data_IF_408293801037
#
_entry.id   IF_408293801037
#
_cell.length_a   1.000
_cell.length_b   1.000
_cell.length_c   1.000
_cell.angle_alpha   90.00
_cell.angle_beta   90.00
_cell.angle_gamma   90.00
#
_symmetry.space_group_name_H-M   'P 1'
#
loop_
_entity.id
_entity.type
_entity.pdbx_description
1 polymer ?
#
# COMPACT_ATOMS: atom_id res chain seq x y z
N UNK A 1 41.01 -52.77 13.86
CA UNK A 1 40.67 -52.33 12.61
C UNK A 1 38.65 -53.06 12.76
N UNK A 2 38.12 -52.23 12.79
CA UNK A 2 36.37 -52.33 12.93
C UNK A 2 35.93 -51.51 13.79
N UNK A 3 35.71 -49.65 13.43
CA UNK A 3 34.40 -49.24 12.10
C UNK A 3 33.70 -48.29 13.91
N UNK A 4 34.10 -47.44 13.80
CA UNK A 4 33.34 -45.83 14.23
C UNK A 4 32.31 -46.33 13.12
N UNK A 5 30.81 -46.19 13.19
CA UNK A 5 29.47 -45.13 12.90
C UNK A 5 29.08 -44.68 14.18
N UNK A 6 28.65 -43.24 14.32
CA UNK A 6 28.50 -42.58 14.95
C UNK A 6 26.64 -42.54 14.07
N UNK A 7 25.57 -42.50 15.18
CA UNK A 7 23.97 -42.52 14.63
C UNK A 7 23.93 -40.97 14.34
N UNK A 8 24.22 -40.85 12.90
CA UNK A 8 23.77 -39.76 12.37
C UNK A 8 22.84 -39.11 13.09
N UNK A 9 22.76 -38.01 13.84
CA UNK A 9 21.13 -37.56 14.22
C UNK A 9 20.57 -36.81 12.57
N UNK A 10 19.88 -37.60 12.13
CA UNK A 10 18.93 -37.09 11.55
C UNK A 10 17.44 -36.44 11.72
N UNK A 11 17.64 -35.00 11.88
CA UNK A 11 17.05 -33.92 11.58
C UNK A 11 16.36 -34.28 11.05
N UNK A 12 15.16 -34.99 11.40
CA UNK A 12 13.68 -35.35 10.17
C UNK A 12 13.17 -33.76 10.14
N UNK A 13 13.44 -32.79 9.56
CA UNK A 13 12.94 -31.38 8.83
C UNK A 13 11.27 -31.79 8.76
N UNK A 14 10.67 -31.76 9.61
CA UNK A 14 9.70 -32.12 9.53
C UNK A 14 8.81 -31.21 8.21
N UNK A 15 8.75 -30.84 7.26
CA UNK A 15 8.39 -30.22 6.24
C UNK A 15 6.90 -30.10 7.19
N UNK A 16 6.20 -28.61 7.03
CA UNK A 16 5.20 -28.21 7.97
C UNK A 16 3.71 -29.27 7.15
N UNK A 17 3.29 -29.86 8.11
CA UNK A 17 2.14 -30.28 7.53
C UNK A 17 1.00 -29.63 6.90
N UNK A 18 0.16 -29.99 5.45
CA UNK A 18 -0.31 -29.14 4.85
C UNK A 18 -1.85 -28.32 5.51
N UNK A 19 -2.19 -28.67 6.80
CA UNK A 19 -3.24 -27.82 7.78
C UNK A 19 -2.26 -27.46 8.01
N UNK A 20 -1.50 -27.17 8.63
CA UNK A 20 0.09 -26.22 9.23
C UNK A 20 0.26 -25.02 7.93
N UNK A 21 0.33 -24.91 7.24
CA UNK A 21 0.85 -24.48 5.81
C UNK A 21 -0.31 -23.29 5.45
N UNK A 22 -1.86 -24.13 5.51
CA UNK A 22 -3.22 -23.38 5.18
C UNK A 22 -3.65 -22.14 6.38
N UNK A 23 -3.31 -23.07 7.76
CA UNK A 23 -3.23 -21.83 8.97
C UNK A 23 -2.94 -21.09 8.69
N UNK A 24 -1.28 -20.88 8.51
CA UNK A 24 -0.45 -20.06 8.40
C UNK A 24 -0.84 -18.86 7.58
N UNK A 25 -1.11 -19.13 6.20
CA UNK A 25 -1.40 -18.79 5.34
C UNK A 25 -3.09 -17.64 5.28
N UNK A 26 -3.31 -18.38 5.80
CA UNK A 26 -5.28 -17.83 6.74
C UNK A 26 -4.40 -16.63 6.92
N UNK A 27 -4.18 -16.62 7.99
CA UNK A 27 -3.38 -15.46 9.26
C UNK A 27 -2.93 -14.71 8.51
N UNK A 28 -1.88 -14.65 7.21
CA UNK A 28 -0.92 -13.77 6.75
C UNK A 28 -1.81 -12.86 5.45
N UNK A 29 -3.13 -13.65 5.15
CA UNK A 29 -3.92 -13.53 4.25
C UNK A 29 -4.93 -12.43 5.05
N UNK A 30 -5.29 -12.77 6.80
CA UNK A 30 -5.54 -11.34 7.07
C UNK A 30 -4.98 -10.40 7.97
N UNK A 31 -3.51 -10.90 7.98
CA UNK A 31 -3.13 -9.37 8.12
C UNK A 31 -2.79 -8.64 7.09
N UNK A 32 -2.89 -9.56 5.81
CA UNK A 32 -2.73 -8.16 4.54
C UNK A 32 -3.88 -7.99 4.16
N UNK A 33 -4.86 -8.11 4.48
CA UNK A 33 -6.23 -7.61 4.40
C UNK A 33 -6.12 -6.45 5.34
N UNK A 34 -6.24 -6.65 6.44
CA UNK A 34 -6.04 -5.59 7.82
C UNK A 34 -5.19 -4.12 7.25
N UNK A 35 -4.24 -4.87 6.74
CA UNK A 35 -2.89 -3.53 6.24
C UNK A 35 -3.61 -2.59 5.55
N UNK A 36 -3.86 -3.96 4.64
CA UNK A 36 -4.70 -3.09 3.07
C UNK A 36 -6.04 -2.19 3.10
N UNK A 37 -6.88 -2.69 4.02
CA UNK A 37 -7.96 -1.77 4.50
C UNK A 37 -7.57 -0.43 5.17
N UNK A 38 -6.58 -0.50 6.25
CA UNK A 38 -5.85 0.79 6.77
C UNK A 38 -5.32 1.79 6.05
N UNK A 39 -4.60 0.86 4.76
CA UNK A 39 -3.89 1.36 4.01
C UNK A 39 -5.00 2.49 3.26
N UNK A 40 -6.31 1.78 2.60
CA UNK A 40 -7.58 2.63 1.87
C UNK A 40 -7.96 3.38 2.86
N UNK A 41 -8.38 3.66 4.22
CA UNK A 41 -8.42 4.16 4.58
C UNK A 41 -7.57 5.53 4.74
N UNK A 42 -6.64 5.28 5.01
CA UNK A 42 -5.42 6.69 4.99
C UNK A 42 -5.14 7.70 3.67
N UNK A 43 -5.64 6.49 2.44
CA UNK A 43 -5.54 6.90 1.17
C UNK A 43 -6.79 7.98 1.14
N UNK A 44 -8.19 7.41 1.40
CA UNK A 44 -9.11 8.26 1.70
C UNK A 44 -8.69 9.92 2.85
N UNK A 45 -8.45 9.66 3.57
CA UNK A 45 -7.97 10.57 4.39
C UNK A 45 -7.29 11.53 3.61
N UNK A 46 -5.67 11.27 2.72
CA UNK A 46 -5.29 11.87 1.93
C UNK A 46 -5.87 12.54 1.41
N UNK A 47 -6.68 12.17 0.50
CA UNK A 47 -7.48 13.03 -0.54
C UNK A 47 -8.13 14.10 0.01
N UNK A 48 -8.67 13.72 1.38
CA UNK A 48 -9.49 15.14 1.81
C UNK A 48 -8.37 15.92 2.53
N UNK A 49 -7.34 15.68 2.76
CA UNK A 49 -6.66 16.64 3.27
C UNK A 49 -6.14 17.51 1.84
N UNK A 50 -6.53 16.84 0.54
CA UNK A 50 -5.65 17.26 -0.60
C UNK A 50 -6.85 18.32 -0.91
N UNK A 51 -8.00 18.03 -0.98
CA UNK A 51 -9.04 19.04 -1.29
C UNK A 51 -9.21 20.25 -0.44
N UNK A 52 -8.78 19.94 1.29
CA UNK A 52 -8.44 21.32 1.90
C UNK A 52 -7.65 21.60 1.95
N UNK A 53 -6.71 21.11 1.01
CA UNK A 53 -5.10 22.32 0.48
C UNK A 53 -5.36 22.82 0.07
N UNK A 54 -5.94 22.84 -1.37
CA UNK A 54 -6.58 23.17 -2.48
C UNK A 54 -7.51 24.28 -1.94
N UNK A 55 -8.26 24.06 -0.99
CA UNK A 55 -9.11 25.39 -0.47
C UNK A 55 -8.46 26.22 -0.02
N UNK A 56 -7.33 26.14 1.11
CA UNK A 56 -6.41 26.73 1.87
C UNK A 56 -5.63 28.09 0.54
N UNK A 57 -5.12 26.90 -0.43
CA UNK A 57 -4.48 27.39 -2.12
C UNK A 57 -4.91 28.60 -1.90
N UNK A 58 -6.48 28.38 -2.85
CA UNK A 58 -6.96 29.43 -3.29
C UNK A 58 -7.30 30.96 -2.67
N UNK A 59 -7.70 30.71 -1.26
CA UNK A 59 -7.66 31.74 -0.03
C UNK A 59 -5.93 32.61 -0.14
N UNK A 60 -5.00 32.17 -0.14
CA UNK A 60 -3.90 32.83 0.46
C UNK A 60 -2.82 33.43 -1.32
N UNK A 61 -2.74 34.44 -1.05
CA UNK A 61 -2.37 35.15 -2.08
C UNK A 61 -1.01 34.66 -2.36
N UNK A 62 -0.22 34.02 -1.74
CA UNK A 62 1.03 34.03 -2.13
C UNK A 62 1.30 32.47 -1.02
N UNK A 63 2.23 31.28 -1.52
CA UNK A 63 2.81 30.13 -1.37
C UNK A 63 3.51 30.66 -0.25
N UNK A 64 3.51 30.83 1.15
CA UNK A 64 3.83 30.85 2.28
C UNK A 64 4.71 29.16 3.29
N UNK A 65 5.68 29.03 3.74
CA UNK A 65 6.26 28.14 4.30
C UNK A 65 5.84 27.13 5.23
N UNK A 66 4.55 27.33 5.75
CA UNK A 66 3.67 26.54 6.23
C UNK A 66 2.99 26.24 5.26
N UNK A 67 2.31 26.59 4.38
CA UNK A 67 1.62 25.65 2.98
C UNK A 67 2.28 24.55 2.40
N UNK A 68 3.99 25.11 2.38
CA UNK A 68 5.26 23.75 1.64
C UNK A 68 5.01 22.82 2.34
N UNK A 69 5.13 23.05 4.03
CA UNK A 69 5.38 22.05 5.20
C UNK A 69 4.24 21.16 4.95
N UNK A 70 3.31 21.93 5.03
CA UNK A 70 1.97 20.81 4.98
C UNK A 70 1.97 20.01 3.76
N UNK A 71 1.94 20.17 2.69
CA UNK A 71 2.08 19.30 1.16
C UNK A 71 3.33 18.53 1.69
N UNK A 72 4.69 18.68 2.41
CA UNK A 72 5.46 17.95 2.71
C UNK A 72 5.21 16.72 3.03
N UNK A 73 4.54 16.38 4.35
CA UNK A 73 3.85 15.94 4.84
C UNK A 73 2.88 15.28 4.78
N UNK A 74 2.31 15.79 3.39
CA UNK A 74 1.19 14.48 2.51
C UNK A 74 1.80 13.80 1.77
N UNK A 75 3.28 14.40 1.12
CA UNK A 75 4.22 13.61 0.11
C UNK A 75 4.98 12.53 1.09
N UNK A 76 4.60 12.80 2.25
CA UNK A 76 5.63 11.88 3.50
C UNK A 76 4.32 10.45 3.51
N UNK A 77 3.16 11.25 4.05
CA UNK A 77 2.74 10.33 4.15
C UNK A 77 2.47 9.17 3.07
N UNK A 78 2.16 10.13 1.63
CA UNK A 78 1.72 9.25 0.46
C UNK A 78 2.96 8.26 0.20
N UNK A 79 4.18 8.45 0.65
CA UNK A 79 5.11 7.63 0.46
C UNK A 79 5.64 6.10 1.62
N UNK A 80 5.05 6.64 2.89
CA UNK A 80 4.60 5.65 4.23
C UNK A 80 3.47 4.64 3.13
N UNK A 81 2.63 5.59 2.92
CA UNK A 81 1.19 4.50 2.31
C UNK A 81 2.13 3.31 1.07
N UNK A 82 2.56 3.70 0.45
CA UNK A 82 3.23 3.31 -1.04
C UNK A 82 4.25 2.27 -0.46
N UNK A 83 5.09 2.51 0.79
CA UNK A 83 5.80 1.39 1.10
C UNK A 83 4.82 0.30 1.79
N UNK A 84 3.51 0.88 2.43
CA UNK A 84 2.97 -0.28 3.16
C UNK A 84 2.14 -1.07 2.24
N UNK A 85 1.79 -0.73 0.86
CA UNK A 85 1.40 -1.22 -0.14
C UNK A 85 2.40 -2.59 -1.00
N UNK A 86 3.79 -2.21 -1.57
CA UNK A 86 4.56 -2.64 -1.78
C UNK A 86 4.76 -3.96 -1.09
N UNK A 87 4.83 -3.78 0.28
CA UNK A 87 4.99 -4.96 1.53
C UNK A 87 4.05 -5.68 1.38
N UNK A 88 2.74 -5.07 1.71
CA UNK A 88 1.75 -6.48 1.39
C UNK A 88 1.95 -7.15 0.34
N UNK A 89 1.28 -6.33 -0.34
CA UNK A 89 1.96 -7.49 -1.97
C UNK A 89 2.78 -8.06 -2.42
N UNK A 90 4.18 -7.85 -1.75
CA UNK A 90 5.28 -8.82 -1.96
C UNK A 90 5.02 -10.39 -0.66
N UNK A 91 4.45 -9.83 0.33
CA UNK A 91 3.84 -11.01 1.38
C UNK A 91 2.68 -11.61 0.55
N UNK A 92 1.79 -11.26 -0.24
CA UNK A 92 0.86 -11.88 -1.06
C UNK A 92 1.25 -12.54 -1.65
N UNK A 93 2.60 -12.11 -3.13
CA UNK A 93 2.98 -12.87 -4.06
C UNK A 93 3.87 -14.04 -3.59
N UNK A 94 4.64 -14.51 -2.14
CA UNK A 94 5.24 -15.06 -1.37
C UNK A 94 4.32 -16.10 -0.88
N UNK A 95 3.10 -15.73 -0.48
CA UNK A 95 1.93 -17.12 0.26
C UNK A 95 1.59 -17.61 -1.20
N UNK A 96 1.21 -16.88 -2.27
CA UNK A 96 1.18 -17.80 -3.43
C UNK A 96 2.09 -18.06 -4.09
N UNK A 97 3.22 -18.28 -3.76
CA UNK A 97 4.24 -18.90 -4.15
C UNK A 97 4.83 -20.13 -3.19
N UNK A 98 4.66 -20.07 -1.97
CA UNK A 98 4.14 -21.32 -1.07
C UNK A 98 3.20 -22.60 -1.25
N UNK A 99 2.23 -21.72 -1.72
CA UNK A 99 0.91 -22.57 -1.81
C UNK A 99 1.11 -23.85 -2.83
N UNK A 100 0.56 -25.05 -2.16
CA UNK A 100 0.66 -26.12 -3.29
C UNK A 100 -0.50 -26.39 -3.65
N UNK A 101 -1.76 -26.70 -2.98
CA UNK A 101 -3.22 -26.50 -3.29
C UNK A 101 -3.90 -26.08 -2.15
N UNK A 102 -4.36 -24.99 -2.71
CA UNK A 102 -5.54 -23.71 -2.81
C UNK A 102 -7.00 -24.49 -2.54
N UNK A 103 -7.55 -24.18 -1.40
CA UNK A 103 -8.62 -24.25 -1.27
C UNK A 103 -9.43 -23.28 -1.68
N UNK A 104 -11.21 -23.36 -2.19
CA UNK A 104 -11.88 -22.46 -2.52
C UNK A 104 -12.33 -21.19 -1.76
N UNK A 105 -11.91 -21.51 -0.50
CA UNK A 105 -12.42 -20.11 0.28
C UNK A 105 -11.06 -19.41 0.07
N UNK A 106 -9.94 -19.75 0.13
CA UNK A 106 -8.32 -19.10 0.66
C UNK A 106 -8.19 -18.38 -1.13
N UNK A 107 -8.73 -18.75 -2.27
CA UNK A 107 -8.36 -18.61 -3.34
C UNK A 107 -9.63 -16.95 -3.61
N UNK A 108 -10.85 -16.90 -3.03
CA UNK A 108 -11.77 -15.98 -3.07
C UNK A 108 -11.03 -14.40 -2.46
N UNK A 109 -10.24 -15.27 -0.78
CA UNK A 109 -9.75 -14.35 -0.22
C UNK A 109 -8.60 -13.48 -1.02
N UNK A 110 -7.57 -14.67 -1.32
CA UNK A 110 -6.43 -13.57 -2.75
C UNK A 110 -7.06 -13.02 -3.48
N UNK A 111 -8.25 -13.14 -4.22
CA UNK A 111 -9.00 -12.36 -5.22
C UNK A 111 -9.15 -11.15 -4.66
N UNK A 112 -10.19 -10.98 -3.72
CA UNK A 112 -10.72 -10.12 -2.83
C UNK A 112 -9.46 -8.93 -2.46
N UNK A 113 -8.06 -9.08 -2.00
CA UNK A 113 -6.89 -8.85 -1.63
C UNK A 113 -6.46 -8.14 -3.03
N UNK A 114 -6.74 -8.69 -4.03
CA UNK A 114 -5.79 -8.62 -5.32
C UNK A 114 -7.02 -7.00 -6.11
N UNK A 115 -8.19 -7.32 -5.90
CA UNK A 115 -9.14 -6.36 -5.95
C UNK A 115 -8.25 -5.00 -4.86
N UNK A 116 -8.60 -4.96 -3.77
CA UNK A 116 -8.66 -3.87 -2.45
C UNK A 116 -7.33 -3.42 -3.34
N UNK A 117 -6.18 -4.12 -3.81
CA UNK A 117 -5.07 -3.45 -4.29
C UNK A 117 -5.08 -2.45 -5.60
N UNK A 118 -6.15 -3.06 -6.16
CA UNK A 118 -6.36 -2.16 -7.50
C UNK A 118 -7.36 -0.87 -7.17
N UNK A 119 -8.00 -0.98 -6.05
CA UNK A 119 -9.08 -0.29 -5.55
C UNK A 119 -8.78 1.09 -4.91
N UNK A 120 -7.23 0.92 -4.31
CA UNK A 120 -6.48 1.85 -3.66
C UNK A 120 -5.76 3.41 -4.40
N UNK A 121 -5.76 3.66 -5.43
CA UNK A 121 -5.69 4.52 -6.26
C UNK A 121 -4.03 5.15 -5.80
N UNK A 122 -3.28 4.45 -5.25
CA UNK A 122 -2.15 4.35 -5.05
C UNK A 122 -0.74 5.30 -5.70
N UNK A 123 -1.25 4.75 -7.33
CA UNK A 123 -0.20 5.48 -8.28
C UNK A 123 -1.08 6.89 -8.54
N UNK A 124 -2.02 6.78 -8.62
CA UNK A 124 -2.84 7.63 -8.95
C UNK A 124 -2.40 8.84 -8.14
N UNK A 125 -2.83 8.76 -7.15
CA UNK A 125 -2.53 9.57 -5.75
C UNK A 125 -0.83 10.31 -5.94
N UNK A 126 -0.23 9.37 -5.65
CA UNK A 126 1.17 9.33 -6.19
C UNK A 126 1.54 10.55 -7.41
N UNK A 127 0.90 10.65 -8.25
CA UNK A 127 1.36 11.30 -9.89
C UNK A 127 0.68 12.80 -9.43
N UNK A 128 -0.45 12.89 -8.74
CA UNK A 128 -1.42 13.99 -8.39
C UNK A 128 -0.19 14.77 -7.54
N UNK A 129 0.07 14.25 -6.27
CA UNK A 129 1.15 14.72 -5.31
C UNK A 129 3.00 15.12 -6.10
N UNK A 130 3.42 14.50 -6.98
CA UNK A 130 4.28 14.73 -7.72
C UNK A 130 4.00 16.10 -8.49
N UNK A 131 3.10 15.84 -9.58
CA UNK A 131 2.27 17.14 -10.13
C UNK A 131 2.15 18.54 -9.18
N UNK A 132 1.60 18.40 -8.58
CA UNK A 132 1.51 19.41 -7.22
C UNK A 132 3.16 20.34 -6.78
N UNK A 133 3.64 19.26 -6.26
CA UNK A 133 4.89 19.71 -6.29
C UNK A 133 5.64 20.23 -7.01
N UNK A 134 5.64 19.98 -8.13
CA UNK A 134 6.42 20.59 -9.54
C UNK A 134 6.20 21.96 -9.58
N UNK A 135 4.76 22.30 -9.63
CA UNK A 135 4.09 23.23 -10.09
C UNK A 135 3.75 24.56 -9.05
N UNK A 136 4.24 23.67 -7.54
CA UNK A 136 4.49 24.61 -6.60
C UNK A 136 5.92 25.38 -6.30
N UNK A 137 6.81 24.50 -7.09
CA UNK A 137 8.31 24.80 -7.12
C UNK A 137 8.42 25.89 -8.18
N UNK A 138 7.60 25.33 -9.57
CA UNK A 138 7.11 26.72 -10.03
C UNK A 138 6.33 27.97 -9.83
N UNK A 139 6.12 27.83 -8.65
CA UNK A 139 5.66 28.93 -8.03
C UNK A 139 3.55 29.11 -8.53
N UNK A 140 3.50 28.39 -9.36
CA UNK A 140 2.20 28.37 -10.33
C UNK A 140 0.59 27.76 -9.55
N UNK A 141 0.73 28.39 -8.65
CA UNK A 141 -0.60 27.99 -7.62
C UNK A 141 -2.02 28.05 -8.47
N UNK A 142 -1.97 28.95 -9.84
CA UNK A 142 -3.17 28.31 -10.24
C UNK A 142 -3.79 27.12 -10.78
N UNK A 143 -2.24 26.41 -11.72
CA UNK A 143 -2.62 25.33 -11.85
C UNK A 143 -2.39 23.92 -11.41
N UNK A 144 -1.63 24.25 -9.98
CA UNK A 144 -1.82 23.20 -9.06
C UNK A 144 -3.43 22.91 -8.63
N UNK A 145 -4.34 24.38 -8.65
CA UNK A 145 -5.27 23.96 -8.04
C UNK A 145 -5.88 22.94 -9.33
N UNK A 146 -6.01 23.65 -10.60
CA UNK A 146 -7.02 23.31 -11.53
C UNK A 146 -6.67 21.28 -11.66
N UNK A 147 -5.44 21.15 -11.60
CA UNK A 147 -5.08 19.53 -11.09
C UNK A 147 -5.56 18.82 -10.01
N UNK A 148 -5.56 19.94 -9.29
CA UNK A 148 -6.35 19.06 -7.85
C UNK A 148 -8.35 18.78 -8.31
N UNK A 149 -8.43 19.99 -8.78
CA UNK A 149 -9.92 19.61 -8.87
C UNK A 149 -10.07 18.84 -10.10
N UNK A 150 -9.23 18.76 -11.23
CA UNK A 150 -9.31 17.65 -12.13
C UNK A 150 -9.60 16.31 -12.09
N UNK A 151 -8.38 15.87 -10.96
CA UNK A 151 -7.96 14.56 -10.38
C UNK A 151 -9.61 14.40 -9.12
N UNK A 152 -9.91 15.09 -8.16
CA UNK A 152 -11.34 14.78 -7.94
C UNK A 152 -12.32 14.70 -8.57
N UNK A 153 -12.91 15.13 -9.56
CA UNK A 153 -13.43 14.43 -10.59
C UNK A 153 -13.61 13.51 -10.91
N UNK A 154 -11.92 12.50 -11.36
CA UNK A 154 -11.66 11.88 -11.59
C UNK A 154 -11.85 10.43 -11.19
N UNK A 155 -11.86 10.91 -9.38
CA UNK A 155 -11.99 9.99 -8.45
C UNK A 155 -13.20 9.78 -7.38
N UNK A 156 -14.04 10.62 -7.78
CA UNK A 156 -15.46 10.43 -7.45
C UNK A 156 -16.05 8.95 -8.33
N UNK A 157 -15.77 7.73 -7.51
CA UNK A 157 -16.53 6.70 -7.40
C UNK A 157 -18.71 7.14 -6.91
#
# INVERSE_FOLDING_TARGET
MAANHPEANFLEYKEASDEELAQKEEINNEAIKDNLEDAVKQSKKLLEKLGDYKDKLRQKKSLDWQTKKDLEKMTEQQKKLQEQFEDAKKKLEENLKKQRNPDESLQEKQEQLQKLFNETGNDEIKKLMEQIQNLMNELNKDQAIQMSEQFEKQIQI
#
